data_IF_825920325706
#
_entry.id   IF_825920325706
#
_cell.length_a   1.000
_cell.length_b   1.000
_cell.length_c   1.000
_cell.angle_alpha   90.00
_cell.angle_beta   90.00
_cell.angle_gamma   90.00
#
_symmetry.space_group_name_H-M   'P 1'
#
loop_
_entity.id
_entity.type
_entity.pdbx_description
1 polymer ?
#
# COMPACT_ATOMS: atom_id res chain seq x y z
N UNK A 1 -17.47 -10.05 -30.41
CA UNK A 1 -16.49 -10.16 -30.00
C UNK A 1 -15.92 -11.87 -29.58
N UNK A 2 -15.92 -12.13 -30.25
CA UNK A 2 -15.50 -13.89 -30.12
C UNK A 2 -14.21 -14.10 -29.07
N UNK A 3 -14.34 -14.29 -27.82
CA UNK A 3 -13.43 -14.73 -27.14
C UNK A 3 -12.69 -16.15 -27.82
N UNK A 4 -11.23 -15.90 -28.37
CA UNK A 4 -10.88 -17.26 -28.77
C UNK A 4 -10.73 -18.16 -27.46
N UNK A 5 -11.43 -19.80 -27.42
CA UNK A 5 -11.22 -20.85 -26.53
C UNK A 5 -9.73 -20.37 -25.89
N UNK A 6 -9.80 -20.63 -24.65
CA UNK A 6 -8.55 -20.61 -23.79
C UNK A 6 -8.31 -22.55 -24.55
N UNK A 7 -6.95 -22.61 -25.16
CA UNK A 7 -6.15 -24.19 -25.13
C UNK A 7 -5.43 -24.45 -23.93
N UNK A 8 -5.75 -25.86 -23.75
CA UNK A 8 -5.70 -26.63 -23.00
C UNK A 8 -4.00 -26.80 -22.70
N UNK A 9 -3.47 -27.06 -21.37
CA UNK A 9 -1.79 -27.61 -21.29
C UNK A 9 -1.42 -28.17 -22.50
N UNK A 10 -2.53 -29.46 -22.75
CA UNK A 10 -1.77 -30.69 -23.85
C UNK A 10 -1.98 -29.35 -24.90
N UNK A 11 -2.60 -28.85 -25.75
CA UNK A 11 -3.04 -28.40 -26.86
C UNK A 11 -1.71 -27.45 -27.19
N UNK A 12 -1.11 -26.49 -25.75
CA UNK A 12 -0.25 -25.88 -25.80
C UNK A 12 1.26 -26.40 -25.94
N UNK A 13 1.18 -27.33 -25.32
CA UNK A 13 2.38 -28.28 -25.27
C UNK A 13 2.56 -28.64 -26.96
N UNK A 14 1.63 -29.18 -27.40
CA UNK A 14 1.71 -29.75 -28.89
C UNK A 14 1.95 -28.59 -29.60
N UNK A 15 1.59 -27.04 -29.10
CA UNK A 15 1.80 -26.31 -30.07
C UNK A 15 3.30 -25.67 -30.12
N UNK A 16 4.09 -25.72 -28.91
CA UNK A 16 5.54 -25.64 -28.38
C UNK A 16 6.05 -26.49 -29.30
N UNK A 17 5.84 -28.00 -29.11
CA UNK A 17 6.79 -29.09 -29.45
C UNK A 17 6.46 -29.06 -31.50
N UNK A 18 5.48 -28.29 -32.03
CA UNK A 18 5.44 -28.18 -33.49
C UNK A 18 5.99 -26.54 -33.85
N UNK A 19 6.02 -25.84 -32.86
CA UNK A 19 7.50 -24.96 -33.20
C UNK A 19 8.86 -25.10 -32.63
N UNK A 20 9.18 -26.67 -32.68
CA UNK A 20 10.53 -26.69 -32.21
C UNK A 20 10.91 -26.31 -30.98
N UNK A 21 10.08 -25.97 -30.17
CA UNK A 21 10.40 -25.91 -28.85
C UNK A 21 10.18 -26.81 -27.87
N UNK A 22 11.57 -27.43 -27.29
CA UNK A 22 11.43 -28.75 -26.97
C UNK A 22 12.01 -28.74 -25.57
N UNK A 23 12.86 -27.75 -25.34
CA UNK A 23 13.33 -27.32 -24.22
C UNK A 23 12.93 -25.64 -23.25
N UNK A 24 13.16 -25.92 -21.92
CA UNK A 24 13.06 -24.33 -21.31
C UNK A 24 14.07 -23.03 -22.22
N UNK A 25 14.84 -23.98 -22.52
CA UNK A 25 15.98 -23.14 -23.02
C UNK A 25 16.02 -22.72 -24.29
N UNK A 26 15.40 -23.55 -24.98
CA UNK A 26 15.17 -23.22 -26.65
C UNK A 26 13.54 -22.04 -26.34
N UNK A 27 12.53 -22.27 -25.67
CA UNK A 27 11.23 -20.90 -25.39
C UNK A 27 12.17 -20.05 -25.18
N UNK A 28 13.06 -19.99 -23.73
CA UNK A 28 14.06 -18.77 -23.69
C UNK A 28 14.56 -17.79 -25.03
N UNK A 29 15.15 -18.33 -25.52
CA UNK A 29 15.38 -17.57 -26.86
C UNK A 29 14.60 -17.79 -27.38
N UNK A 30 13.30 -18.27 -27.66
CA UNK A 30 12.46 -17.64 -28.61
C UNK A 30 12.14 -16.56 -28.35
N UNK A 31 11.47 -16.53 -26.97
CA UNK A 31 10.60 -15.74 -26.57
C UNK A 31 11.56 -14.72 -25.94
N UNK A 32 13.02 -14.21 -25.66
CA UNK A 32 13.32 -13.02 -25.13
C UNK A 32 13.23 -11.59 -26.41
N UNK A 33 13.75 -12.42 -27.83
CA UNK A 33 13.23 -10.93 -28.70
C UNK A 33 11.61 -10.63 -28.62
N UNK A 34 10.87 -11.24 -28.36
CA UNK A 34 9.71 -10.55 -27.82
C UNK A 34 8.66 -10.03 -26.82
N UNK A 35 10.32 -9.92 -25.69
CA UNK A 35 9.97 -9.40 -24.41
C UNK A 35 10.14 -7.72 -24.84
N UNK A 36 8.97 -6.83 -24.45
CA UNK A 36 9.52 -5.76 -23.56
C UNK A 36 10.54 -5.33 -22.70
N UNK A 37 11.01 -4.26 -22.32
CA UNK A 37 11.93 -3.78 -21.75
C UNK A 37 10.99 -3.98 -20.23
N UNK A 38 9.95 -4.03 -20.31
CA UNK A 38 9.28 -4.27 -18.84
C UNK A 38 9.26 -5.65 -18.37
N UNK A 39 9.17 -6.51 -19.41
CA UNK A 39 8.82 -8.17 -19.29
C UNK A 39 10.69 -8.40 -19.03
N UNK A 40 11.30 -8.14 -19.19
CA UNK A 40 13.04 -8.34 -19.01
C UNK A 40 13.30 -7.70 -17.84
N UNK A 41 12.99 -6.77 -16.80
CA UNK A 41 12.96 -6.20 -15.84
C UNK A 41 12.40 -7.05 -14.91
N UNK A 42 11.14 -7.49 -15.16
CA UNK A 42 10.38 -8.39 -14.58
C UNK A 42 10.81 -10.11 -14.46
N UNK A 43 11.49 -10.35 -15.60
CA UNK A 43 12.41 -11.51 -15.46
C UNK A 43 13.57 -11.14 -14.79
N UNK A 44 14.26 -10.23 -14.45
CA UNK A 44 15.45 -10.30 -14.21
C UNK A 44 15.60 -10.14 -12.21
N UNK A 45 14.08 -9.69 -11.88
CA UNK A 45 13.44 -9.55 -10.97
C UNK A 45 13.25 -11.16 -10.30
N UNK A 46 12.56 -11.74 -10.86
CA UNK A 46 11.96 -12.98 -10.42
C UNK A 46 13.32 -13.96 -10.06
N UNK A 47 14.42 -13.54 -10.25
CA UNK A 47 15.93 -14.43 -9.76
C UNK A 47 15.79 -13.93 -8.36
N UNK A 48 15.52 -13.06 -7.91
CA UNK A 48 16.21 -12.42 -6.77
C UNK A 48 15.15 -12.15 -6.07
N UNK A 49 15.67 -12.78 -4.48
CA UNK A 49 14.63 -12.57 -3.20
C UNK A 49 14.05 -10.98 -3.17
N UNK A 50 12.71 -11.35 -2.71
CA UNK A 50 12.00 -10.56 -2.70
C UNK A 50 12.27 -9.60 -1.45
N UNK A 51 12.73 -7.89 -1.37
CA UNK A 51 13.49 -7.48 -0.27
C UNK A 51 12.65 -7.76 1.03
N UNK A 52 12.95 -8.04 2.11
CA UNK A 52 12.18 -7.89 3.00
C UNK A 52 11.75 -6.87 3.66
N UNK A 53 10.26 -6.54 4.03
CA UNK A 53 10.11 -5.12 4.79
C UNK A 53 10.55 -5.04 5.38
N UNK A 54 10.97 -3.15 5.98
CA UNK A 54 12.51 -2.95 6.57
C UNK A 54 11.93 -2.51 8.08
N UNK A 55 12.64 -2.93 9.18
CA UNK A 55 12.31 -2.25 9.73
C UNK A 55 12.07 -0.80 10.49
N UNK A 56 11.31 -0.39 11.11
CA UNK A 56 10.37 0.57 10.92
C UNK A 56 11.65 2.07 11.59
N UNK A 57 12.57 2.71 11.23
CA UNK A 57 13.69 3.55 12.30
C UNK A 57 12.37 4.85 12.44
N UNK A 58 13.33 5.38 13.80
CA UNK A 58 12.72 6.57 13.96
C UNK A 58 12.74 7.61 13.30
N UNK A 59 13.52 7.67 12.21
CA UNK A 59 13.60 8.95 11.03
C UNK A 59 12.62 8.26 10.10
N UNK A 60 12.40 7.17 9.92
CA UNK A 60 11.16 6.95 9.31
C UNK A 60 10.24 7.53 10.21
N UNK A 61 9.69 7.12 10.96
CA UNK A 61 8.59 7.44 11.98
C UNK A 61 8.56 8.99 11.90
N UNK A 62 9.42 9.69 12.02
CA UNK A 62 9.54 11.03 11.98
C UNK A 62 9.21 11.88 10.94
N UNK A 63 9.62 11.10 9.87
CA UNK A 63 9.04 11.93 8.32
C UNK A 63 7.79 11.36 8.77
N UNK A 64 7.01 9.97 8.93
CA UNK A 64 5.73 10.16 8.66
C UNK A 64 4.71 10.85 9.71
N UNK A 65 5.40 11.01 10.84
CA UNK A 65 4.29 11.79 11.60
C UNK A 65 4.96 13.20 12.02
N UNK A 66 5.69 14.09 11.88
CA UNK A 66 6.39 14.94 12.23
C UNK A 66 6.28 15.73 11.16
N UNK A 67 7.20 14.99 9.99
CA UNK A 67 7.19 16.30 8.70
C UNK A 67 6.04 16.31 8.33
N UNK A 68 5.77 17.53 7.96
CA UNK A 68 4.65 18.51 6.87
C UNK A 68 5.07 18.38 5.80
N UNK A 69 4.91 17.81 4.86
CA UNK A 69 5.27 17.55 3.85
C UNK A 69 5.09 19.46 2.74
N UNK A 70 5.27 19.45 1.92
CA UNK A 70 5.21 20.39 0.86
C UNK A 70 3.82 20.51 0.94
N UNK A 71 2.79 21.98 0.85
CA UNK A 71 1.15 21.51 0.75
C UNK A 71 1.31 21.34 -0.62
N UNK A 72 -0.11 20.19 -0.71
CA UNK A 72 -0.28 19.21 -1.92
C UNK A 72 -0.36 20.83 -3.29
N UNK A 73 0.22 20.45 -4.65
CA UNK A 73 -0.21 21.62 -5.34
C UNK A 73 -1.85 21.94 -5.62
N UNK A 74 -2.43 20.52 -5.42
CA UNK A 74 -3.95 20.52 -5.61
C UNK A 74 -4.57 19.65 -4.63
N UNK A 75 -5.68 19.78 -4.33
CA UNK A 75 -6.61 19.61 -3.36
C UNK A 75 -6.81 18.51 -4.12
N UNK A 76 -7.02 17.39 -4.14
CA UNK A 76 -7.84 16.11 -5.27
C UNK A 76 -9.12 15.89 -4.13
N UNK A 77 -9.88 15.53 -4.69
CA UNK A 77 -11.48 15.00 -3.89
C UNK A 77 -11.54 14.36 -3.10
N UNK A 78 -11.86 14.33 -2.10
CA UNK A 78 -11.80 13.21 -1.20
C UNK A 78 -13.11 12.06 -1.36
N UNK A 79 -12.73 11.17 -1.54
CA UNK A 79 -14.02 10.14 -2.23
C UNK A 79 -15.22 9.57 -1.37
N UNK A 80 -15.30 10.44 0.13
CA UNK A 80 -15.89 10.16 1.37
C UNK A 80 -16.39 11.30 1.63
N UNK A 81 -17.73 11.63 2.22
CA UNK A 81 -17.90 13.21 3.46
C UNK A 81 -16.56 12.68 4.37
N UNK A 82 -16.07 14.04 5.16
CA UNK A 82 -15.51 13.65 6.11
C UNK A 82 -15.92 15.00 7.15
N UNK A 83 -15.34 14.27 8.18
CA UNK A 83 -15.78 14.85 10.05
C UNK A 83 -14.48 16.13 10.11
N UNK A 84 -14.28 17.07 9.96
CA UNK A 84 -13.22 18.33 10.55
C UNK A 84 -13.98 19.43 11.68
N UNK A 85 -13.46 19.03 13.25
CA UNK A 85 -13.76 19.62 14.39
C UNK A 85 -15.24 19.36 14.60
N UNK A 86 -16.03 18.26 14.34
CA UNK A 86 -17.15 18.13 14.31
C UNK A 86 -18.34 18.50 13.36
N UNK A 87 -17.95 19.01 12.39
CA UNK A 87 -18.74 19.72 11.42
C UNK A 87 -18.04 18.65 10.37
N UNK A 88 -19.49 18.35 9.43
CA UNK A 88 -19.06 17.15 8.24
C UNK A 88 -19.65 17.91 7.03
N UNK A 89 -18.66 17.65 6.55
CA UNK A 89 -18.48 18.27 4.85
C UNK A 89 -18.50 17.15 4.00
N UNK A 90 -18.93 17.05 2.72
CA UNK A 90 -19.33 16.51 1.57
C UNK A 90 -17.37 16.21 1.00
N UNK A 91 -17.24 15.44 -0.03
CA UNK A 91 -16.19 15.32 -0.64
C UNK A 91 -15.65 16.08 -1.57
N UNK A 92 -16.24 16.92 -2.49
CA UNK A 92 -16.02 18.28 -3.01
C UNK A 92 -15.81 19.78 -1.74
N UNK A 93 -15.90 19.34 -0.71
CA UNK A 93 -15.55 20.89 -0.08
C UNK A 93 -13.97 20.92 0.73
N UNK A 94 -13.50 19.82 0.20
CA UNK A 94 -11.83 19.82 0.30
C UNK A 94 -11.14 21.04 -0.09
N UNK A 95 -11.52 21.70 -1.04
CA UNK A 95 -11.29 22.59 -1.36
C UNK A 95 -11.48 24.24 -1.22
N UNK A 96 -12.44 24.11 -0.01
CA UNK A 96 -12.55 25.44 0.88
C UNK A 96 -11.35 25.41 1.98
N UNK A 97 -10.55 24.38 2.00
CA UNK A 97 -9.43 24.62 2.76
C UNK A 97 -8.27 25.45 2.25
N UNK A 98 -8.29 25.72 0.67
CA UNK A 98 -7.30 26.86 0.57
C UNK A 98 -6.17 26.32 0.51
N UNK A 99 -5.71 25.04 -0.14
CA UNK A 99 -3.84 24.00 -0.13
C UNK A 99 -3.85 23.67 1.47
N UNK A 100 -4.49 23.97 2.13
CA UNK A 100 -4.06 23.10 3.81
C UNK A 100 -4.18 21.63 3.82
N UNK A 101 -3.21 21.45 3.88
CA UNK A 101 -2.96 19.68 3.79
C UNK A 101 -4.30 19.27 5.21
N UNK A 102 -5.25 18.17 4.66
CA UNK A 102 -6.16 17.42 5.61
C UNK A 102 -5.43 16.30 5.45
N UNK A 103 -5.38 15.94 6.97
CA UNK A 103 -4.64 14.43 7.31
C UNK A 103 -6.23 13.77 8.16
N UNK A 104 -6.33 12.52 7.01
CA UNK A 104 -7.19 11.83 6.94
C UNK A 104 -7.22 10.37 8.01
N UNK A 105 -8.02 10.02 8.89
CA UNK A 105 -8.05 9.02 9.74
C UNK A 105 -9.26 7.98 9.79
N UNK A 106 -8.81 7.10 9.17
CA UNK A 106 -9.86 5.78 9.33
C UNK A 106 -10.03 4.73 10.18
N UNK A 107 -10.98 4.80 11.14
CA UNK A 107 -11.59 3.78 11.95
C UNK A 107 -12.12 3.01 11.83
N UNK A 108 -12.72 2.03 12.60
CA UNK A 108 -13.95 1.49 12.52
C UNK A 108 -15.40 1.86 12.67
N UNK A 109 -15.14 3.03 13.26
CA UNK A 109 -16.52 4.32 13.11
C UNK A 109 -16.62 4.53 12.00
N UNK A 110 -15.97 4.41 11.20
CA UNK A 110 -16.06 4.81 9.01
C UNK A 110 -17.10 4.03 8.95
N UNK A 111 -16.93 2.69 9.11
CA UNK A 111 -17.65 1.83 8.87
C UNK A 111 -19.23 1.80 9.13
N UNK A 112 -19.84 2.45 10.08
CA UNK A 112 -20.94 2.72 11.12
C UNK A 112 -21.39 4.12 10.65
N UNK A 113 -20.46 5.10 10.22
CA UNK A 113 -20.94 6.60 10.03
C UNK A 113 -20.84 6.91 8.78
N UNK A 114 -20.19 6.38 8.03
CA UNK A 114 -20.06 6.11 6.37
C UNK A 114 -18.92 7.44 6.22
N UNK A 115 -18.51 8.41 6.89
CA UNK A 115 -17.32 9.71 6.97
C UNK A 115 -16.42 9.14 7.38
N UNK A 116 -15.57 10.05 6.88
CA UNK A 116 -13.49 10.43 7.43
C UNK A 116 -13.40 11.01 8.29
N UNK A 117 -12.98 11.09 9.49
CA UNK A 117 -12.18 12.09 10.05
C UNK A 117 -10.76 12.06 9.45
N UNK A 118 -10.89 14.32 9.71
CA UNK A 118 -10.10 14.78 9.20
C UNK A 118 -9.15 15.55 10.13
N UNK A 119 -8.17 16.11 10.01
CA UNK A 119 -7.56 16.78 11.03
C UNK A 119 -7.05 17.84 10.32
N UNK A 120 -6.49 18.92 10.83
CA UNK A 120 -5.87 20.09 10.14
C UNK A 120 -4.64 19.94 10.23
N UNK A 121 -3.54 19.35 11.23
CA UNK A 121 -2.37 18.98 10.71
C UNK A 121 -1.86 17.64 10.82
N UNK A 122 -0.54 17.24 11.11
CA UNK A 122 -0.44 16.16 11.58
C UNK A 122 0.13 15.85 13.36
N UNK A 123 -0.07 17.39 13.56
CA UNK A 123 0.22 17.44 15.27
C UNK A 123 -1.35 17.10 16.08
N UNK A 124 -2.37 17.87 15.30
CA UNK A 124 -3.49 17.10 15.76
C UNK A 124 -3.90 15.27 15.34
N UNK A 125 -3.84 15.31 14.20
CA UNK A 125 -3.80 13.74 13.96
C UNK A 125 -3.01 12.71 15.33
N UNK A 126 -1.82 13.43 15.55
CA UNK A 126 -1.19 12.54 16.56
C UNK A 126 -1.28 12.71 18.07
N UNK A 127 -1.80 13.87 18.49
CA UNK A 127 -3.12 14.63 19.44
C UNK A 127 -4.31 13.02 19.66
N UNK A 128 -4.88 13.17 18.38
CA UNK A 128 -6.07 11.70 18.37
C UNK A 128 -5.45 10.61 18.59
N UNK A 129 -4.33 10.29 17.65
CA UNK A 129 -3.70 9.14 18.09
C UNK A 129 -3.30 7.88 19.55
N UNK A 130 -2.97 9.40 20.24
CA UNK A 130 -2.85 8.93 21.54
C UNK A 130 -3.56 9.20 22.55
N UNK A 131 -4.95 9.96 22.16
CA UNK A 131 -5.74 9.79 23.15
C UNK A 131 -6.72 8.85 23.11
N UNK A 132 -6.69 8.12 21.85
CA UNK A 132 -7.60 6.57 21.36
C UNK A 132 -6.56 5.69 21.51
N UNK A 133 -5.53 5.78 21.94
CA UNK A 133 -4.44 4.07 22.22
C UNK A 133 -3.69 3.83 20.93
N UNK A 134 -4.10 4.43 19.67
CA UNK A 134 -3.29 4.00 18.45
C UNK A 134 -2.22 4.37 18.18
N UNK A 135 -1.30 5.37 18.98
CA UNK A 135 0.03 5.35 19.24
C UNK A 135 0.55 5.41 20.89
N UNK A 136 1.09 4.35 20.71
CA UNK A 136 2.21 4.26 22.36
C UNK A 136 2.60 5.06 23.10
N UNK A 137 2.69 5.60 24.06
CA UNK A 137 3.09 6.25 25.08
C UNK A 137 4.56 6.47 25.27
N UNK A 138 5.22 5.67 24.76
CA UNK A 138 6.52 5.33 24.58
C UNK A 138 6.50 6.09 23.25
N UNK A 139 6.48 5.41 22.30
CA UNK A 139 6.43 5.95 20.91
C UNK A 139 6.82 7.68 20.78
N UNK A 140 5.56 8.22 21.41
CA UNK A 140 5.38 9.58 21.52
C UNK A 140 6.49 9.81 22.33
N UNK A 141 6.97 9.49 23.83
CA UNK A 141 8.02 9.89 24.28
C UNK A 141 9.65 9.97 23.38
N UNK A 142 9.63 8.91 22.58
CA UNK A 142 10.30 9.00 22.02
C UNK A 142 10.99 9.96 20.92
N UNK A 143 9.75 10.35 20.18
CA UNK A 143 9.66 10.78 18.97
C UNK A 143 10.11 12.31 19.47
N UNK A 144 9.40 13.06 20.84
CA UNK A 144 9.28 14.11 21.01
C UNK A 144 11.06 13.96 21.85
N UNK A 145 11.15 13.72 22.38
CA UNK A 145 12.92 13.39 22.80
C UNK A 145 13.70 13.36 21.79
N UNK A 146 13.83 12.93 20.19
CA UNK A 146 14.66 12.75 19.65
C UNK A 146 15.25 11.12 19.88
N UNK A 147 14.48 10.93 21.04
CA UNK A 147 15.04 9.15 20.93
C UNK A 147 15.25 7.84 20.13
N UNK A 148 15.93 7.30 20.38
CA UNK A 148 15.93 6.03 19.49
C UNK A 148 14.39 4.98 20.42
N UNK A 149 13.70 4.55 19.17
CA UNK A 149 12.55 3.66 19.83
C UNK A 149 12.96 2.29 19.69
N UNK A 150 12.95 1.59 20.86
CA UNK A 150 13.55 0.11 20.60
C UNK A 150 12.52 -0.66 20.01
N UNK A 151 13.42 -1.08 18.81
CA UNK A 151 12.85 -1.71 17.64
C UNK A 151 12.63 -3.24 18.29
N UNK A 152 12.65 -3.86 19.34
CA UNK A 152 12.03 -4.81 19.44
C UNK A 152 11.01 -5.63 18.06
N UNK A 153 11.42 -6.81 17.71
CA UNK A 153 10.59 -7.32 17.29
C UNK A 153 9.51 -7.79 18.44
N UNK A 154 8.23 -7.24 17.71
CA UNK A 154 7.42 -7.39 18.85
C UNK A 154 6.09 -8.62 17.94
N UNK A 155 5.65 -9.84 18.54
CA UNK A 155 4.32 -10.58 17.89
C UNK A 155 3.46 -9.74 17.87
N UNK A 156 2.82 -9.82 16.82
CA UNK A 156 1.35 -9.06 16.54
C UNK A 156 1.16 -9.82 15.24
N UNK A 157 -0.52 -9.34 14.49
CA UNK A 157 -1.35 -9.70 13.82
C UNK A 157 -0.61 -8.16 12.61
N UNK A 158 0.05 -9.10 11.43
CA UNK A 158 0.20 -8.36 10.47
C UNK A 158 -0.68 -7.40 9.63
N UNK A 159 -0.58 -6.46 9.44
CA UNK A 159 -1.50 -5.95 8.32
C UNK A 159 -1.23 -6.38 6.97
N UNK A 160 -2.83 -6.11 6.12
CA UNK A 160 -2.26 -6.75 5.22
C UNK A 160 -3.07 -6.33 3.83
N UNK A 161 -2.57 -5.70 2.54
CA UNK A 161 -2.53 -5.12 2.04
C UNK A 161 -3.08 -6.02 0.75
N UNK A 162 -4.24 -5.93 -0.38
CA UNK A 162 -4.73 -6.07 -1.18
C UNK A 162 -4.92 -5.77 -2.21
N UNK A 163 -4.61 -6.78 -3.65
CA UNK A 163 -4.64 -5.88 -5.22
C UNK A 163 -5.96 -5.71 -5.39
N UNK A 164 -7.45 -6.01 -5.02
CA UNK A 164 -8.38 -5.88 -5.09
C UNK A 164 -9.58 -5.38 -4.16
N UNK A 165 -10.44 -4.58 -4.32
CA UNK A 165 -11.67 -4.56 -3.35
C UNK A 165 -12.27 -5.61 -2.61
N UNK A 166 -12.92 -5.39 -1.61
CA UNK A 166 -13.12 -6.90 -0.62
C UNK A 166 -12.12 -7.48 -0.67
N UNK A 167 -10.93 -7.34 -0.18
CA UNK A 167 -9.74 -8.20 0.07
C UNK A 167 -9.76 -9.17 -0.72
N UNK A 168 -9.98 -9.01 -1.92
CA UNK A 168 -9.99 -9.92 -3.11
C UNK A 168 -8.52 -9.74 -3.95
N UNK A 169 -7.69 -10.53 -4.49
CA UNK A 169 -6.58 -10.31 -5.60
C UNK A 169 -5.76 -10.87 -4.39
N UNK A 170 -4.53 -10.88 -5.37
CA UNK A 170 -2.96 -11.01 -4.44
C UNK A 170 -3.22 -10.08 -3.46
N UNK A 171 -2.24 -10.84 -2.17
CA UNK A 171 -1.99 -10.40 -0.73
C UNK A 171 -0.76 -10.01 -0.54
N UNK A 172 0.17 -8.62 -0.25
CA UNK A 172 0.74 -8.36 0.42
C UNK A 172 0.94 -8.23 2.35
N UNK A 173 1.98 -8.48 3.20
CA UNK A 173 1.99 -8.72 4.57
C UNK A 173 2.60 -7.62 5.16
N UNK A 174 2.64 -6.57 5.91
CA UNK A 174 3.26 -5.86 6.58
C UNK A 174 3.17 -6.19 7.95
N UNK A 175 4.42 -6.59 8.37
CA UNK A 175 4.78 -7.17 9.85
C UNK A 175 4.59 -5.98 10.80
N UNK A 176 4.54 -6.29 11.78
CA UNK A 176 4.67 -4.89 13.05
C UNK A 176 5.81 -4.59 13.07
N UNK A 177 5.85 -3.20 13.43
CA UNK A 177 7.15 -2.21 13.05
C UNK A 177 7.61 -2.43 11.72
N UNK A 178 7.18 -2.84 10.90
CA UNK A 178 8.18 -2.82 9.74
C UNK A 178 7.17 -1.13 8.99
N UNK A 179 8.08 -1.05 7.43
CA UNK A 179 7.95 -0.15 7.03
C UNK A 179 7.87 -0.65 5.47
N UNK A 180 6.92 -0.41 4.20
CA UNK A 180 7.46 -0.53 2.76
C UNK A 180 7.92 1.23 2.93
N UNK A 181 9.24 1.40 2.92
CA UNK A 181 9.59 2.48 2.15
C UNK A 181 9.11 3.04 0.34
N UNK A 182 9.47 1.76 0.07
CA UNK A 182 9.19 1.93 -1.49
C UNK A 182 8.53 1.04 -2.54
N UNK A 183 6.97 0.79 -2.51
CA UNK A 183 6.42 -0.49 -3.05
C UNK A 183 7.15 -0.61 -4.74
N UNK A 184 7.62 0.38 -5.31
CA UNK A 184 8.30 -0.18 -6.43
C UNK A 184 9.40 -1.21 -6.41
N UNK A 185 9.75 -1.56 -5.39
CA UNK A 185 10.86 -2.69 -4.99
C UNK A 185 9.73 -3.88 -4.76
N UNK A 186 8.66 -3.77 -4.61
CA UNK A 186 7.73 -5.18 -3.96
C UNK A 186 7.42 -5.68 -5.13
N UNK A 187 7.32 -6.70 -5.61
CA UNK A 187 7.14 -7.76 -6.46
C UNK A 187 5.46 -8.34 -6.02
N UNK A 188 4.26 -8.31 -6.46
CA UNK A 188 3.30 -8.88 -7.12
C UNK A 188 3.49 -10.32 -7.68
N UNK A 189 3.48 -11.65 -6.99
CA UNK A 189 3.25 -12.52 -7.61
C UNK A 189 2.07 -13.19 -8.50
N UNK A 190 1.68 -12.50 -9.50
CA UNK A 190 0.70 -13.32 -10.87
C UNK A 190 0.48 -14.12 -11.05
N UNK A 191 -0.10 -15.13 -11.01
CA UNK A 191 -0.10 -16.69 -11.02
C UNK A 191 -0.90 -16.44 -12.73
N UNK A 192 -0.33 -16.13 -13.61
CA UNK A 192 -0.12 -16.59 -15.18
C UNK A 192 -1.00 -17.88 -15.82
N UNK A 193 -1.46 -17.56 -16.79
CA UNK A 193 -2.18 -19.14 -17.57
C UNK A 193 -0.72 -20.05 -17.90
N UNK A 194 -0.64 -21.15 -17.37
CA UNK A 194 0.29 -22.61 -17.43
C UNK A 194 0.98 -22.61 -16.05
N UNK A 195 1.10 -22.64 -14.98
CA UNK A 195 1.83 -22.74 -13.79
C UNK A 195 3.43 -21.94 -13.59
N UNK A 196 3.38 -21.34 -14.50
CA UNK A 196 4.64 -20.23 -14.43
C UNK A 196 4.07 -18.66 -14.08
N UNK A 197 4.25 -18.97 -12.59
CA UNK A 197 4.12 -17.49 -11.40
C UNK A 197 5.15 -16.32 -12.33
N UNK A 198 4.72 -15.43 -12.78
CA UNK A 198 5.53 -14.43 -13.09
C UNK A 198 5.58 -13.02 -12.57
N UNK A 199 6.31 -12.66 -11.76
CA UNK A 199 7.07 -10.79 -11.21
C UNK A 199 6.24 -10.13 -12.11
N UNK A 200 4.59 -10.30 -12.11
CA UNK A 200 4.19 -9.17 -13.68
C UNK A 200 4.16 -7.39 -13.11
N UNK A 201 4.02 -7.38 -11.49
CA UNK A 201 3.77 -6.07 -11.01
C UNK A 201 3.80 -5.40 -10.15
N UNK A 202 5.00 -4.30 -9.98
CA UNK A 202 5.55 -3.85 -9.19
C UNK A 202 3.61 -3.41 -7.76
N UNK A 203 3.87 -3.62 -6.49
CA UNK A 203 2.94 -3.23 -5.75
C UNK A 203 2.65 -1.67 -5.56
N UNK A 204 3.46 -1.13 -6.24
CA UNK A 204 3.17 0.34 -6.67
C UNK A 204 2.22 0.81 -7.42
N UNK A 205 1.29 1.62 -6.56
CA UNK A 205 -0.11 1.91 -7.54
C UNK A 205 -1.06 0.78 -7.63
N UNK A 206 -1.14 -0.29 -6.58
CA UNK A 206 -2.13 -1.28 -7.61
C UNK A 206 -3.05 -1.88 -6.09
N UNK A 207 -3.20 -1.57 -4.80
CA UNK A 207 -3.43 -1.36 -3.44
C UNK A 207 -5.11 -0.87 -3.45
N UNK A 208 -5.99 -1.78 -3.19
CA UNK A 208 -7.84 -1.48 -3.49
C UNK A 208 -8.08 -1.64 -2.21
N UNK A 209 -7.80 -2.19 -1.22
CA UNK A 209 -8.32 -2.88 -0.20
C UNK A 209 -6.96 -3.41 1.07
N UNK A 210 -7.39 -2.96 2.12
CA UNK A 210 -6.34 -3.51 3.39
C UNK A 210 -7.10 -3.84 4.57
N UNK A 211 -6.23 -4.64 5.43
CA UNK A 211 -6.72 -4.54 6.96
C UNK A 211 -5.73 -4.42 7.53
N UNK A 212 -5.53 -3.60 8.86
CA UNK A 212 -4.92 -3.38 10.16
C UNK A 212 -4.66 -4.15 10.97
N UNK A 213 -3.61 -5.00 11.23
CA UNK A 213 -3.44 -6.00 12.69
C UNK A 213 -3.33 -5.27 13.73
N UNK A 214 -2.36 -5.51 14.39
CA UNK A 214 -2.11 -4.65 15.87
C UNK A 214 -1.37 -3.37 16.04
N UNK A 215 -1.30 -3.02 14.71
CA UNK A 215 -0.45 -1.83 14.74
C UNK A 215 -1.83 -0.67 13.89
N UNK A 216 -1.70 0.62 14.08
CA UNK A 216 -1.86 1.51 13.45
C UNK A 216 -1.00 1.72 11.65
N UNK A 217 -1.43 1.86 10.93
CA UNK A 217 -0.50 2.03 9.64
C UNK A 217 -1.01 3.35 8.77
N UNK A 218 0.03 4.09 8.53
CA UNK A 218 0.13 5.17 7.79
C UNK A 218 0.39 4.89 6.36
N UNK A 219 -0.72 4.99 4.96
CA UNK A 219 -0.25 5.30 4.05
C UNK A 219 0.15 6.29 3.27
N UNK A 220 0.81 6.32 1.97
CA UNK A 220 1.05 7.22 1.60
C UNK A 220 1.54 6.94 0.20
N UNK A 221 0.96 8.48 -0.93
CA UNK A 221 0.58 8.71 -2.11
C UNK A 221 2.39 8.42 -2.91
N UNK A 222 3.54 8.88 -1.86
CA UNK A 222 4.24 8.93 -2.45
C UNK A 222 5.88 7.43 -2.01
N UNK A 223 6.50 7.49 -2.90
CA UNK A 223 7.68 6.34 -2.34
C UNK A 223 8.02 7.29 -1.04
N UNK A 224 9.17 6.76 0.09
CA UNK A 224 9.97 7.42 0.91
C UNK A 224 9.15 8.37 1.91
N UNK A 225 7.88 8.11 2.21
CA UNK A 225 6.75 8.30 3.43
C UNK A 225 6.23 9.72 2.51
N UNK A 226 6.49 10.36 1.36
CA UNK A 226 6.38 11.20 0.53
C UNK A 226 4.56 11.69 0.21
N UNK A 227 4.00 12.68 -0.05
CA UNK A 227 2.84 12.95 -0.93
C UNK A 227 2.09 12.94 0.49
N UNK A 228 0.59 13.12 -0.07
CA UNK A 228 -0.24 12.77 0.87
C UNK A 228 -0.20 11.45 1.87
N UNK A 229 -1.12 11.49 2.68
CA UNK A 229 -1.20 10.26 3.78
C UNK A 229 -2.92 9.97 3.89
N UNK A 230 -3.01 8.65 4.37
CA UNK A 230 -3.79 8.60 5.46
C UNK A 230 -3.83 7.58 6.40
N UNK A 231 -4.06 7.93 7.88
CA UNK A 231 -3.86 6.76 8.75
C UNK A 231 -5.10 5.75 8.85
N UNK A 232 -5.01 4.43 8.98
CA UNK A 232 -5.71 3.39 9.16
C UNK A 232 -5.92 2.88 10.99
N UNK A 233 -6.31 3.35 11.50
CA UNK A 233 -6.34 2.80 12.46
C UNK A 233 -6.11 0.95 13.31
N UNK A 234 -5.95 0.50 13.95
CA UNK A 234 -5.65 -1.23 14.73
C UNK A 234 -7.19 -1.78 14.16
N UNK A 235 -6.97 -2.75 14.06
CA UNK A 235 -7.87 -3.56 14.08
C UNK A 235 -9.18 -3.05 12.95
N UNK A 236 -8.89 -2.78 12.05
CA UNK A 236 -9.82 -1.84 11.30
C UNK A 236 -9.50 -2.34 9.98
N UNK A 237 -10.75 -2.63 9.31
CA UNK A 237 -10.81 -3.71 7.98
C UNK A 237 -11.30 -2.39 6.63
N UNK A 238 -10.84 -2.30 5.56
CA UNK A 238 -10.95 -0.84 4.91
C UNK A 238 -11.21 -1.82 3.31
N UNK A 239 -12.16 -2.18 3.15
CA UNK A 239 -12.85 -3.21 1.88
C UNK A 239 -12.70 -2.33 0.74
N UNK A 240 -12.66 -0.94 0.81
CA UNK A 240 -12.74 -0.29 -0.24
C UNK A 240 -11.74 1.13 -0.06
N UNK A 241 -10.50 1.58 -0.11
CA UNK A 241 -9.80 2.56 0.10
C UNK A 241 -10.38 3.79 -0.45
N UNK A 242 -11.26 3.61 -1.19
CA UNK A 242 -11.90 4.99 -2.15
C UNK A 242 -10.77 5.21 -3.66
N UNK A 243 -12.01 6.04 -4.25
CA UNK A 243 -12.11 6.40 -5.67
C UNK A 243 -10.34 6.88 -6.17
N UNK A 244 -10.29 8.14 -4.75
CA UNK A 244 -8.91 8.75 -5.18
C UNK A 244 -7.72 7.97 -4.39
N UNK A 245 -7.68 7.09 -3.64
CA UNK A 245 -6.90 6.00 -2.88
C UNK A 245 -6.38 4.82 -3.79
N UNK A 246 -7.46 4.24 -4.76
CA UNK A 246 -7.10 3.22 -4.86
C UNK A 246 -5.68 3.43 -6.41
N UNK A 247 -4.98 2.48 -6.10
CA UNK A 247 -3.92 2.15 -7.48
C UNK A 247 -2.88 3.51 -6.71
N UNK A 248 -2.61 3.91 -5.87
CA UNK A 248 -1.80 5.16 -5.56
C UNK A 248 -1.07 5.13 -4.27
N UNK A 249 -1.65 3.95 -3.44
CA UNK A 249 0.26 3.99 -2.49
C UNK A 249 1.49 3.14 -2.96
N UNK A 250 2.23 4.28 -2.52
CA UNK A 250 3.73 4.05 -2.94
C UNK A 250 4.42 3.14 -1.63
N UNK A 251 3.45 4.09 -0.45
CA UNK A 251 4.63 3.68 0.49
C UNK A 251 3.72 3.52 1.84
N UNK A 252 3.96 2.38 3.27
CA UNK A 252 3.25 2.46 4.03
C UNK A 252 4.44 2.06 5.27
N UNK A 253 3.80 2.47 6.65
CA UNK A 253 4.38 2.55 7.70
C UNK A 253 3.61 1.78 8.78
N UNK A 254 4.08 0.74 9.63
CA UNK A 254 3.28 0.83 10.79
C UNK A 254 3.80 1.46 12.37
N UNK A 255 2.37 1.81 12.79
CA UNK A 255 2.50 2.65 14.04
C UNK A 255 2.46 2.07 15.42
N UNK A 256 3.51 1.03 15.91
CA UNK A 256 3.91 0.49 16.84
C UNK A 256 2.37 -0.40 17.77
#
# INVERSE_FOLDING_TARGET
>A
MTTSPLMTPEELLAHFERGGVTTLEQFARQAAPTLTPTQVRAVRRAGQPEPAATPTTPEMLRRALLEEGPPPTEQAPVPRPFRLEGTLYGPGDVTRFGGQPLHFYLDTALLETGHLKAFPSKAALRRHLRETGQLPEDLTAALERGGVVPLHHVAGRPAEFFEHIDFGGERITLDPRHAFDDLTQRTMKVTGFLFFSWDRVSWNDEISSLRTGDEAITCFEHIHFGGRSFTVGRNTSVPWVGDFWNDRISSAIGLF
#
